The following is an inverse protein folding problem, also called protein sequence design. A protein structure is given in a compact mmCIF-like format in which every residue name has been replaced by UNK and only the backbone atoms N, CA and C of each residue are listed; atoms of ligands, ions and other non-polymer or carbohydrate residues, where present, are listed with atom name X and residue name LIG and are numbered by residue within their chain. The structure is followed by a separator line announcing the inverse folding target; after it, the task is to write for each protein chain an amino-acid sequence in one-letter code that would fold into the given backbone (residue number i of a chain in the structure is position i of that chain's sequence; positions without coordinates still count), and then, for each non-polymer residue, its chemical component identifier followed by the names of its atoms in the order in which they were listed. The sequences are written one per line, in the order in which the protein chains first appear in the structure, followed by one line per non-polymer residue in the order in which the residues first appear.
data_IF_180718536717
#
_entry.id   IF_180718536717
#
_cell.length_a   1.000
_cell.length_b   1.000
_cell.length_c   1.000
_cell.angle_alpha   90.00
_cell.angle_beta   90.00
_cell.angle_gamma   90.00
#
_symmetry.space_group_name_H-M   'P 1'
#
loop_
_entity.id
_entity.type
_entity.pdbx_description
1 polymer ?
#
# COMPACT_ATOMS: atom_id res chain seq x y z
N UNK A 1 -37.44 -46.92 -22.75
CA UNK A 1 -38.13 -45.91 -22.28
C UNK A 1 -37.62 -45.37 -20.64
N UNK A 2 -36.67 -44.68 -20.86
CA UNK A 2 -36.99 -43.57 -19.56
C UNK A 2 -35.14 -42.89 -19.67
N UNK A 3 -35.55 -41.44 -20.04
CA UNK A 3 -34.54 -40.35 -19.67
C UNK A 3 -33.36 -40.31 -18.61
N UNK A 4 -32.50 -39.86 -19.08
CA UNK A 4 -31.24 -39.07 -18.06
C UNK A 4 -31.79 -38.25 -17.42
N UNK A 5 -31.34 -38.13 -16.05
CA UNK A 5 -31.11 -36.94 -15.55
C UNK A 5 -29.33 -37.01 -14.92
N UNK A 6 -28.70 -36.42 -15.16
CA UNK A 6 -27.51 -35.98 -14.26
C UNK A 6 -27.58 -34.76 -13.33
N UNK A 7 -26.79 -35.19 -12.28
CA UNK A 7 -26.74 -34.32 -11.39
C UNK A 7 -25.56 -33.48 -11.41
N UNK A 8 -25.25 -32.06 -11.75
CA UNK A 8 -23.83 -31.81 -12.07
C UNK A 8 -24.20 -31.01 -10.57
N UNK A 9 -23.15 -31.26 -9.42
CA UNK A 9 -23.31 -30.24 -8.23
C UNK A 9 -23.12 -29.14 -8.41
N UNK A 10 -23.46 -27.89 -7.85
CA UNK A 10 -23.00 -26.82 -7.99
C UNK A 10 -21.55 -26.41 -6.47
N UNK A 11 -20.64 -26.42 -7.37
CA UNK A 11 -19.50 -25.76 -6.37
C UNK A 11 -18.42 -24.19 -7.11
N UNK A 12 -19.35 -23.44 -7.42
CA UNK A 12 -18.58 -22.32 -7.30
C UNK A 12 -19.56 -21.20 -7.01
N UNK A 13 -18.98 -20.79 -6.07
CA UNK A 13 -18.95 -19.68 -5.23
C UNK A 13 -18.20 -19.14 -4.45
N UNK A 14 -17.67 -18.22 -4.33
CA UNK A 14 -16.48 -17.59 -3.18
C UNK A 14 -14.86 -17.44 -4.48
N UNK A 15 -14.90 -16.16 -4.89
CA UNK A 15 -14.15 -15.53 -4.89
C UNK A 15 -14.43 -14.13 -5.50
N UNK A 16 -15.15 -13.49 -4.92
CA UNK A 16 -15.34 -11.65 -4.92
C UNK A 16 -14.15 -11.09 -4.27
N UNK A 17 -13.04 -11.17 -4.49
CA UNK A 17 -11.83 -10.42 -3.54
C UNK A 17 -11.80 -9.14 -4.33
N UNK A 18 -12.21 -7.95 -4.09
CA UNK A 18 -12.32 -6.53 -4.05
C UNK A 18 -11.16 -6.21 -4.79
N UNK A 19 -11.08 -5.76 -6.00
CA UNK A 19 -10.19 -4.58 -6.90
C UNK A 19 -10.73 -3.23 -6.11
N UNK A 20 -10.13 -2.78 -5.06
CA UNK A 20 -10.35 -1.43 -4.66
C UNK A 20 -8.96 -0.66 -5.28
N UNK A 21 -9.05 0.00 -6.34
CA UNK A 21 -8.09 1.12 -6.42
C UNK A 21 -8.28 2.45 -6.41
N UNK A 22 -8.34 2.95 -5.08
CA UNK A 22 -8.26 4.49 -5.18
C UNK A 22 -8.09 4.88 -6.36
N UNK A 23 -8.12 6.30 -6.79
CA UNK A 23 -7.35 7.12 -7.26
C UNK A 23 -7.83 8.29 -6.87
N UNK A 24 -6.89 8.69 -6.03
CA UNK A 24 -7.51 10.43 -5.66
C UNK A 24 -7.10 11.06 -7.30
N UNK A 25 -8.05 12.50 -7.36
CA UNK A 25 -8.13 13.00 -8.03
C UNK A 25 -8.17 14.52 -7.02
N UNK A 26 -6.75 15.44 -6.98
CA UNK A 26 -6.98 16.65 -6.72
C UNK A 26 -7.65 17.38 -7.30
N UNK A 27 -8.20 18.29 -7.16
CA UNK A 27 -8.86 19.70 -7.33
C UNK A 27 -9.50 20.45 -6.53
N UNK A 28 -9.13 21.80 -6.55
CA UNK A 28 -10.08 22.73 -5.03
C UNK A 28 -9.63 23.39 -4.42
N UNK A 29 -8.68 24.42 -3.60
CA UNK A 29 -9.02 25.16 -2.46
C UNK A 29 -10.15 25.54 -1.66
N UNK A 30 -10.32 25.06 -0.36
CA UNK A 30 -10.91 25.70 0.67
C UNK A 30 -10.23 25.51 1.68
N UNK A 31 -9.69 27.05 2.31
CA UNK A 31 -9.14 26.99 3.48
C UNK A 31 -9.39 26.34 4.50
N UNK A 32 -9.14 24.95 4.85
CA UNK A 32 -9.05 24.23 6.08
C UNK A 32 -9.06 25.12 7.29
N UNK A 33 -10.19 25.78 7.76
CA UNK A 33 -10.43 25.63 9.20
C UNK A 33 -10.50 24.45 10.16
N UNK A 34 -10.64 23.34 9.58
CA UNK A 34 -11.57 22.19 10.20
C UNK A 34 -10.11 21.74 10.80
N UNK A 35 -8.61 21.62 10.57
CA UNK A 35 -7.69 20.76 11.48
C UNK A 35 -7.85 21.81 12.98
N UNK A 36 -8.02 22.74 13.09
CA UNK A 36 -8.04 23.44 14.51
C UNK A 36 -9.21 23.52 15.22
N UNK A 37 -10.53 23.41 14.86
CA UNK A 37 -11.66 23.17 15.56
C UNK A 37 -11.73 21.76 16.30
N UNK A 38 -11.00 20.55 15.43
CA UNK A 38 -11.09 19.35 15.79
C UNK A 38 -10.71 19.25 17.11
N UNK A 39 -9.29 19.36 17.84
CA UNK A 39 -8.45 19.56 17.90
C UNK A 39 -8.90 19.57 20.13
N UNK A 40 -9.89 20.69 20.02
CA UNK A 40 -10.41 21.12 21.50
C UNK A 40 -11.59 20.05 21.47
N UNK A 41 -12.31 19.59 20.80
CA UNK A 41 -13.58 19.26 20.64
C UNK A 41 -13.73 18.01 21.89
N UNK A 42 -14.57 18.19 22.77
CA UNK A 42 -14.73 16.78 23.49
C UNK A 42 -15.19 15.66 22.55
N UNK A 43 -14.26 14.91 22.83
CA UNK A 43 -14.39 13.28 22.80
C UNK A 43 -15.53 12.69 23.27
N UNK A 44 -15.40 12.86 24.65
CA UNK A 44 -16.05 11.64 25.69
C UNK A 44 -16.05 12.55 26.91
N UNK A 45 -17.28 11.92 27.84
CA UNK A 45 -16.71 11.72 29.21
C UNK A 45 -16.28 10.57 29.92
N UNK A 46 -15.85 10.63 31.19
CA UNK A 46 -15.30 9.30 31.72
C UNK A 46 -15.26 10.06 33.39
N UNK A 47 -15.68 9.55 34.17
CA UNK A 47 -16.03 10.13 35.45
C UNK A 47 -16.57 11.12 35.96
N UNK A 48 -17.06 12.02 34.69
CA UNK A 48 -17.23 13.22 34.98
C UNK A 48 -16.18 14.27 34.57
N UNK A 49 -14.99 13.21 34.17
CA UNK A 49 -13.78 14.45 33.47
C UNK A 49 -14.20 14.33 31.93
N UNK A 50 -14.22 15.16 31.28
CA UNK A 50 -14.32 15.71 29.79
C UNK A 50 -13.24 15.39 29.27
N UNK A 51 -13.04 14.36 28.36
CA UNK A 51 -11.71 13.92 27.19
C UNK A 51 -11.90 14.56 25.88
N UNK A 52 -11.09 15.50 24.99
CA UNK A 52 -10.97 15.73 24.04
C UNK A 52 -10.32 14.98 23.24
N UNK A 53 -10.26 15.82 21.49
CA UNK A 53 -9.73 14.99 21.05
C UNK A 53 -7.73 14.88 20.86
N UNK A 54 -7.33 16.11 21.35
CA UNK A 54 -6.31 16.38 21.85
C UNK A 54 -5.67 15.09 22.46
N UNK A 55 -5.99 14.78 23.30
CA UNK A 55 -6.06 14.22 24.86
C UNK A 55 -5.55 12.42 24.01
N UNK A 56 -6.44 11.80 22.92
CA UNK A 56 -5.85 10.85 22.73
C UNK A 56 -5.23 10.39 21.95
N UNK A 57 -4.39 9.20 21.73
CA UNK A 57 -3.11 8.56 21.15
C UNK A 57 -3.42 8.85 20.23
N UNK A 58 -2.01 8.93 19.17
CA UNK A 58 -2.32 8.86 17.43
C UNK A 58 -2.98 7.72 16.79
N UNK A 59 -2.47 6.42 17.79
CA UNK A 59 -3.46 5.18 17.03
C UNK A 59 -5.16 5.16 17.09
N UNK A 60 -5.17 6.10 18.28
CA UNK A 60 -6.92 6.13 18.56
C UNK A 60 -7.54 7.17 17.81
N UNK A 61 -6.85 8.40 17.52
CA UNK A 61 -6.56 9.15 15.90
C UNK A 61 -7.07 8.42 14.98
N UNK A 62 -5.99 7.33 14.78
CA UNK A 62 -5.71 6.80 13.49
C UNK A 62 -7.02 5.85 13.14
N UNK A 63 -7.35 5.36 14.52
CA UNK A 63 -8.35 4.34 14.48
C UNK A 63 -9.75 5.26 13.90
N UNK A 64 -10.21 5.94 14.78
CA UNK A 64 -11.29 7.10 14.57
C UNK A 64 -11.42 6.99 13.20
N UNK A 65 -10.17 8.08 12.65
CA UNK A 65 -10.04 8.73 11.14
C UNK A 65 -10.56 7.22 10.02
N UNK A 66 -10.03 5.90 10.29
CA UNK A 66 -9.97 4.87 9.79
C UNK A 66 -11.50 4.61 9.44
N UNK A 67 -12.19 4.31 10.64
CA UNK A 67 -13.59 4.30 10.44
C UNK A 67 -14.46 5.16 10.04
N UNK A 68 -13.94 6.81 10.24
CA UNK A 68 -14.69 7.57 9.13
C UNK A 68 -14.33 7.53 7.88
N UNK A 69 -13.70 7.48 7.69
CA UNK A 69 -12.90 7.07 5.98
C UNK A 69 -13.78 5.80 5.50
N UNK A 70 -14.22 4.94 6.45
CA UNK A 70 -14.66 4.01 6.09
C UNK A 70 -15.97 3.56 5.76
N UNK A 71 -16.73 4.83 6.66
CA UNK A 71 -18.07 5.42 6.59
C UNK A 71 -18.40 6.15 4.70
N UNK A 72 -17.26 7.00 5.23
CA UNK A 72 -17.19 8.29 3.81
C UNK A 72 -16.82 7.42 2.10
N UNK A 73 -16.13 6.22 2.15
CA UNK A 73 -15.72 5.37 0.76
C UNK A 73 -17.10 4.50 0.81
N UNK A 74 -17.46 3.99 2.37
CA UNK A 74 -18.96 2.92 2.08
C UNK A 74 -19.74 4.11 1.09
N UNK A 75 -20.26 5.05 1.65
CA UNK A 75 -21.10 5.78 1.06
C UNK A 75 -20.49 6.27 -0.58
N UNK A 76 -19.39 6.86 -0.43
CA UNK A 76 -19.22 7.25 -1.70
C UNK A 76 -19.26 5.60 -2.78
N UNK A 77 -18.92 4.45 -2.59
CA UNK A 77 -19.45 3.36 -3.40
C UNK A 77 -20.87 2.98 -3.35
N UNK A 78 -21.41 3.58 -3.04
CA UNK A 78 -23.23 3.87 -2.98
C UNK A 78 -23.57 4.64 -4.08
N UNK A 79 -23.32 5.86 -4.12
CA UNK A 79 -23.39 6.72 -5.02
C UNK A 79 -22.92 6.27 -6.30
N UNK A 80 -21.67 5.89 -6.15
CA UNK A 80 -21.12 5.31 -7.46
C UNK A 80 -21.70 4.58 -8.25
N UNK A 81 -22.31 3.16 -7.32
CA UNK A 81 -23.15 2.34 -8.10
C UNK A 81 -24.14 2.80 -8.47
N UNK A 82 -25.08 4.18 -7.76
CA UNK A 82 -26.38 4.39 -8.59
C UNK A 82 -26.39 5.25 -9.67
N UNK A 83 -25.07 5.28 -9.82
CA UNK A 83 -24.43 6.46 -10.74
C UNK A 83 -24.38 5.34 -12.31
N UNK A 84 -23.95 4.40 -12.00
CA UNK A 84 -23.50 3.17 -12.97
C UNK A 84 -24.83 2.42 -13.17
N UNK A 85 -25.34 2.08 -12.51
CA UNK A 85 -26.78 1.63 -12.66
C UNK A 85 -27.90 2.60 -13.35
N UNK A 86 -27.62 3.73 -13.19
CA UNK A 86 -28.39 4.55 -13.87
C UNK A 86 -27.87 5.22 -15.40
N UNK A 87 -26.98 4.69 -15.16
CA UNK A 87 -25.80 5.72 -16.61
C UNK A 87 -26.07 3.83 -17.67
N UNK A 88 -25.89 2.76 -17.45
CA UNK A 88 -26.16 1.29 -18.15
C UNK A 88 -28.04 1.71 -18.26
N UNK A 89 -29.07 2.01 -17.59
CA UNK A 89 -30.04 2.03 -18.19
C UNK A 89 -30.43 2.69 -19.17
N UNK A 90 -30.05 4.03 -19.02
CA UNK A 90 -30.05 5.26 -20.59
C UNK A 90 -28.70 4.67 -21.41
N UNK A 91 -28.01 4.08 -21.21
CA UNK A 91 -27.13 3.32 -22.44
C UNK A 91 -28.07 2.00 -23.01
N UNK A 92 -28.91 0.95 -22.23
CA UNK A 92 -29.59 0.21 -23.02
C UNK A 92 -30.99 1.08 -23.61
N UNK A 93 -31.94 2.07 -23.28
CA UNK A 93 -32.73 2.64 -23.99
C UNK A 93 -31.93 3.18 -25.14
N UNK A 94 -31.05 3.81 -25.21
CA UNK A 94 -29.96 4.96 -26.16
C UNK A 94 -30.10 3.94 -27.60
N UNK A 95 -29.54 2.70 -26.93
CA UNK A 95 -29.03 1.51 -27.61
C UNK A 95 -30.50 0.38 -28.40
N UNK A 96 -31.50 0.62 -27.60
CA UNK A 96 -32.62 0.00 -28.01
C UNK A 96 -32.86 -1.97 -27.76
N UNK A 97 -31.62 -1.96 -26.41
CA UNK A 97 -31.29 -2.95 -25.75
C UNK A 97 -32.68 -3.75 -24.67
N UNK A 98 -32.70 -4.97 -25.07
CA UNK A 98 -34.00 -6.14 -23.78
C UNK A 98 -33.53 -5.75 -22.75
N UNK A 99 -32.31 -5.90 -22.34
CA UNK A 99 -32.17 -6.02 -21.00
C UNK A 99 -30.92 -5.19 -20.52
N UNK A 100 -30.83 -4.71 -19.59
CA UNK A 100 -29.16 -4.52 -18.43
C UNK A 100 -28.25 -5.05 -18.70
N UNK A 101 -28.39 -6.44 -18.42
CA UNK A 101 -27.19 -7.54 -18.77
C UNK A 101 -26.84 -7.29 -20.47
N UNK A 102 -27.73 -7.40 -21.56
CA UNK A 102 -27.35 -6.56 -23.27
C UNK A 102 -26.53 -5.18 -22.82
N UNK A 103 -27.29 -4.67 -22.21
CA UNK A 103 -26.63 -3.30 -22.66
C UNK A 103 -25.36 -3.53 -22.28
N UNK A 104 -24.96 -3.89 -20.74
CA UNK A 104 -23.23 -4.07 -20.21
C UNK A 104 -22.34 -4.82 -21.24
N UNK A 105 -23.42 -6.12 -22.02
CA UNK A 105 -22.64 -6.60 -22.53
C UNK A 105 -22.17 -5.86 -24.56
N UNK A 106 -23.32 -5.39 -24.85
CA UNK A 106 -23.01 -4.42 -25.57
C UNK A 106 -22.14 -3.40 -25.66
N UNK A 107 -22.03 -2.67 -24.49
CA UNK A 107 -21.26 -1.99 -24.10
C UNK A 107 -19.63 -1.63 -24.26
N UNK A 108 -19.31 -2.99 -22.87
CA UNK A 108 -18.26 -3.69 -22.95
C UNK A 108 -17.63 -4.33 -24.33
N UNK A 109 -18.99 -5.03 -25.03
CA UNK A 109 -17.57 -5.03 -26.41
C UNK A 109 -17.28 -4.49 -27.10
N UNK A 110 -17.96 -3.25 -27.04
CA UNK A 110 -17.40 -2.42 -28.02
C UNK A 110 -15.90 -1.47 -27.11
N UNK A 111 -15.52 -1.46 -26.14
CA UNK A 111 -14.73 -0.69 -25.37
C UNK A 111 -13.82 -1.63 -25.14
N UNK A 112 -13.94 -2.65 -24.62
CA UNK A 112 -13.26 -3.56 -24.08
C UNK A 112 -12.71 -4.84 -25.06
N UNK A 113 -11.25 -4.68 -25.58
CA UNK A 113 -10.55 -5.54 -26.35
C UNK A 113 -9.73 -6.29 -25.30
N UNK A 114 -9.68 -8.08 -25.30
CA UNK A 114 -7.86 -8.32 -24.61
C UNK A 114 -7.55 -9.22 -25.90
N UNK A 115 -6.35 -8.88 -26.48
CA UNK A 115 -6.34 -10.06 -27.41
C UNK A 115 -4.95 -10.67 -26.64
N UNK A 116 -5.08 -12.46 -27.56
CA UNK A 116 -4.80 -13.51 -27.10
C UNK A 116 -2.65 -13.22 -27.31
N UNK A 117 -2.56 -12.42 -27.94
CA UNK A 117 -0.90 -12.50 -27.78
C UNK A 117 -0.58 -11.35 -25.94
N UNK A 118 -1.45 -10.81 -25.78
CA UNK A 118 -1.31 -9.96 -24.35
C UNK A 118 -2.00 -10.77 -23.39
N UNK A 119 -2.98 -11.61 -23.21
CA UNK A 119 -3.10 -12.93 -22.17
C UNK A 119 -1.45 -13.79 -22.20
N UNK A 120 -1.17 -14.14 -23.70
CA UNK A 120 0.05 -14.89 -23.68
C UNK A 120 1.58 -14.66 -22.82
N UNK A 121 1.38 -13.37 -23.47
CA UNK A 121 2.56 -12.22 -22.76
C UNK A 121 2.01 -12.40 -20.72
N UNK A 122 0.88 -12.00 -20.53
CA UNK A 122 0.49 -11.83 -19.02
C UNK A 122 0.92 -13.24 -18.54
N UNK A 123 0.51 -14.48 -19.05
CA UNK A 123 0.84 -15.79 -18.32
C UNK A 123 2.42 -16.23 -18.85
N UNK A 124 3.03 -15.87 -19.51
CA UNK A 124 4.65 -16.07 -19.56
C UNK A 124 5.12 -15.05 -18.18
N UNK A 125 4.63 -13.36 -18.40
CA UNK A 125 5.33 -12.78 -17.04
C UNK A 125 5.20 -13.02 -15.99
N UNK A 126 3.46 -13.93 -15.61
CA UNK A 126 3.55 -14.67 -13.79
C UNK A 126 3.34 -15.97 -14.03
N UNK A 127 4.38 -16.41 -14.90
CA UNK A 127 4.64 -17.73 -15.00
C UNK A 127 5.02 -18.43 -13.47
N UNK A 128 6.13 -17.63 -13.08
CA UNK A 128 6.22 -18.25 -11.66
C UNK A 128 5.37 -17.44 -10.37
N UNK A 129 4.41 -17.22 -10.83
CA UNK A 129 2.82 -17.10 -9.57
C UNK A 129 2.55 -17.78 -9.02
N UNK A 130 2.24 -18.52 -7.44
CA UNK A 130 2.13 -19.51 -7.47
C UNK A 130 0.49 -20.01 -7.36
N UNK A 131 -0.52 -18.63 -7.68
CA UNK A 131 -1.76 -19.46 -7.99
C UNK A 131 -1.64 -19.97 -9.54
N UNK A 132 -1.11 -18.93 -10.31
CA UNK A 132 -0.84 -19.70 -12.19
C UNK A 132 -0.37 -21.07 -11.96
N UNK A 133 0.60 -21.04 -11.16
CA UNK A 133 1.03 -22.86 -11.14
C UNK A 133 -0.31 -23.25 -11.00
N UNK A 134 -1.23 -23.23 -9.73
CA UNK A 134 -1.59 -24.47 -9.49
C UNK A 134 -2.78 -24.65 -10.47
N UNK A 135 -2.76 -23.13 -11.39
CA UNK A 135 -3.89 -23.76 -13.14
C UNK A 135 -3.40 -24.53 -13.73
N UNK A 136 -3.78 -25.79 -13.90
CA UNK A 136 -3.65 -26.59 -15.44
C UNK A 136 -3.08 -25.68 -16.49
N UNK A 137 -1.94 -25.96 -17.26
CA UNK A 137 -1.43 -25.27 -18.69
C UNK A 137 -2.71 -25.13 -19.52
N UNK A 138 -3.20 -26.09 -19.93
CA UNK A 138 -4.73 -26.21 -21.01
C UNK A 138 -5.79 -25.05 -20.68
N UNK A 139 -5.89 -24.84 -19.12
CA UNK A 139 -6.84 -24.26 -18.83
C UNK A 139 -6.54 -22.46 -18.39
N UNK A 140 -5.15 -22.33 -18.59
CA UNK A 140 -4.80 -20.85 -18.29
C UNK A 140 -4.78 -19.79 -19.18
N UNK A 141 -4.97 -20.30 -20.44
CA UNK A 141 -5.37 -19.17 -21.78
C UNK A 141 -6.54 -18.48 -21.46
N UNK A 142 -7.64 -19.15 -21.54
CA UNK A 142 -8.96 -19.19 -21.18
C UNK A 142 -9.25 -18.46 -19.50
N UNK A 143 -8.98 -18.90 -18.36
CA UNK A 143 -9.05 -18.51 -17.25
C UNK A 143 -8.17 -16.80 -17.14
N UNK A 144 -7.34 -16.66 -17.57
CA UNK A 144 -6.29 -15.54 -17.29
C UNK A 144 -7.41 -14.43 -18.57
N UNK A 145 -7.61 -15.14 -19.96
CA UNK A 145 -8.79 -13.92 -21.11
C UNK A 145 -9.78 -13.55 -19.93
N UNK A 146 -10.10 -14.84 -19.14
CA UNK A 146 -11.72 -14.06 -18.30
C UNK A 146 -10.92 -13.59 -17.20
N UNK A 147 -9.96 -13.24 -16.75
CA UNK A 147 -9.58 -12.21 -15.77
C UNK A 147 -9.45 -10.94 -15.97
N UNK A 148 -8.39 -11.14 -17.17
CA UNK A 148 -8.24 -9.57 -18.00
C UNK A 148 -9.54 -9.13 -18.97
N UNK A 149 -10.30 -10.02 -19.26
CA UNK A 149 -11.23 -9.38 -19.57
C UNK A 149 -11.86 -8.43 -18.38
N UNK A 150 -12.18 -8.98 -16.95
CA UNK A 150 -12.73 -8.43 -16.01
C UNK A 150 -12.07 -7.36 -15.91
N UNK A 151 -11.26 -7.22 -15.27
CA UNK A 151 -10.21 -6.39 -15.30
C UNK A 151 -10.08 -5.23 -16.01
N UNK A 152 -10.27 -5.00 -17.39
CA UNK A 152 -10.36 -3.95 -17.76
C UNK A 152 -12.14 -3.77 -18.36
N UNK A 153 -13.09 -4.37 -17.91
CA UNK A 153 -14.07 -3.98 -17.86
C UNK A 153 -14.48 -3.15 -16.75
N UNK A 154 -13.86 -3.38 -15.18
CA UNK A 154 -13.68 -2.46 -14.76
C UNK A 154 -12.97 -1.14 -14.68
N UNK A 155 -12.13 -1.62 -15.05
CA UNK A 155 -11.04 -0.43 -15.21
C UNK A 155 -11.68 0.64 -16.48
N UNK A 156 -12.75 0.56 -17.10
CA UNK A 156 -14.12 0.99 -18.08
C UNK A 156 -14.74 1.62 -17.29
N UNK A 157 -15.42 0.90 -16.35
CA UNK A 157 -16.79 1.48 -15.74
C UNK A 157 -15.89 2.68 -14.21
N UNK A 158 -15.17 2.55 -13.61
CA UNK A 158 -13.66 3.17 -13.14
C UNK A 158 -13.70 4.25 -13.80
N UNK A 159 -13.52 4.67 -15.28
CA UNK A 159 -13.40 5.71 -16.54
C UNK A 159 -14.42 6.27 -16.40
N UNK A 160 -15.74 5.78 -16.42
CA UNK A 160 -17.01 6.23 -16.13
C UNK A 160 -17.48 7.10 -14.92
N UNK A 161 -17.18 6.58 -14.06
CA UNK A 161 -17.04 7.31 -12.66
C UNK A 161 -16.13 8.41 -12.39
N UNK A 162 -14.98 7.98 -12.78
CA UNK A 162 -14.18 9.33 -12.51
C UNK A 162 -14.48 10.48 -13.31
N UNK A 163 -15.26 10.22 -14.96
CA UNK A 163 -15.49 11.29 -15.38
C UNK A 163 -16.92 11.97 -14.62
N UNK A 164 -17.54 11.34 -14.08
CA UNK A 164 -18.84 11.90 -12.98
C UNK A 164 -18.27 12.56 -12.30
N UNK A 165 -17.68 12.12 -11.50
CA UNK A 165 -16.80 12.87 -10.12
C UNK A 165 -16.74 14.40 -10.62
N UNK A 166 -15.81 14.11 -11.68
CA UNK A 166 -14.99 15.79 -12.54
C UNK A 166 -16.15 16.85 -13.08
N UNK A 167 -17.52 15.93 -13.13
CA UNK A 167 -18.31 17.03 -13.82
C UNK A 167 -19.50 17.18 -12.75
N UNK A 168 -19.34 16.56 -11.86
CA UNK A 168 -20.02 17.01 -10.30
C UNK A 168 -21.26 16.32 -10.58
N UNK A 169 -21.41 15.30 -11.03
CA UNK A 169 -22.32 14.30 -11.46
C UNK A 169 -22.49 13.16 -9.87
N UNK A 170 -21.40 12.82 -9.63
CA UNK A 170 -21.34 12.27 -8.51
C UNK A 170 -20.70 13.23 -7.04
N UNK A 171 -21.72 13.55 -5.91
CA UNK A 171 -20.88 14.19 -5.07
C UNK A 171 -21.79 13.72 -3.67
N UNK A 172 -20.64 13.36 -2.75
CA UNK A 172 -21.10 12.87 -1.68
C UNK A 172 -21.15 14.62 -0.38
N UNK A 173 -22.66 14.52 -0.18
CA UNK A 173 -22.73 15.50 0.70
C UNK A 173 -23.42 15.98 1.87
N UNK A 174 -23.90 14.43 2.38
CA UNK A 174 -24.24 13.96 3.74
C UNK A 174 -23.06 13.26 4.95
N UNK A 175 -22.23 13.45 4.25
CA UNK A 175 -20.95 12.92 4.70
C UNK A 175 -19.74 13.54 4.57
N UNK A 176 -18.83 13.95 5.52
CA UNK A 176 -17.69 14.85 5.26
C UNK A 176 -16.73 14.04 4.81
N UNK A 177 -15.65 14.81 4.10
CA UNK A 177 -14.43 13.97 3.95
C UNK A 177 -13.80 14.01 5.12
N UNK A 178 -13.03 13.09 5.29
CA UNK A 178 -12.23 12.78 6.94
C UNK A 178 -11.27 13.74 6.46
N UNK A 179 -10.82 14.41 7.37
CA UNK A 179 -9.62 15.08 7.51
C UNK A 179 -8.25 13.91 7.23
N UNK A 180 -7.25 14.06 6.55
CA UNK A 180 -6.02 13.22 6.37
C UNK A 180 -5.22 13.46 7.72
N UNK A 181 -4.96 12.16 8.62
CA UNK A 181 -3.87 12.67 9.15
C UNK A 181 -2.26 12.63 9.16
N UNK A 182 -2.15 13.91 9.15
CA UNK A 182 0.06 14.03 8.82
C UNK A 182 0.41 13.95 10.28
N UNK A 183 1.13 12.65 10.10
CA UNK A 183 2.03 12.75 11.38
C UNK A 183 3.21 12.96 10.99
N UNK A 184 3.74 13.97 12.03
CA UNK A 184 4.85 14.43 12.41
C UNK A 184 5.72 13.41 12.84
N UNK A 185 6.78 12.54 11.61
CA UNK A 185 7.47 12.36 12.36
C UNK A 185 9.26 12.68 12.99
N UNK A 186 9.23 11.70 14.23
CA UNK A 186 10.60 12.09 14.55
C UNK A 186 11.77 12.31 14.11
N UNK A 187 12.96 13.15 13.78
CA UNK A 187 13.81 12.89 12.81
C UNK A 187 14.49 11.89 13.28
N UNK A 188 14.47 10.89 14.23
CA UNK A 188 14.93 9.34 14.46
C UNK A 188 14.58 8.61 13.12
N UNK A 189 15.68 7.80 12.58
CA UNK A 189 15.98 7.05 11.55
C UNK A 189 16.87 6.77 10.64
N UNK A 190 17.27 6.23 9.72
CA UNK A 190 18.33 6.35 8.69
C UNK A 190 17.52 7.16 7.54
N UNK A 191 18.23 8.41 6.82
CA UNK A 191 18.04 9.46 6.28
C UNK A 191 18.57 8.95 4.38
N UNK A 192 18.18 8.66 3.41
CA UNK A 192 18.94 8.32 2.43
C UNK A 192 19.63 9.37 1.52
N UNK A 193 19.44 10.24 1.76
CA UNK A 193 20.25 11.44 1.13
C UNK A 193 20.61 12.38 2.33
N UNK A 194 20.97 12.20 3.45
CA UNK A 194 21.57 12.99 4.74
C UNK A 194 22.20 14.69 3.82
N UNK A 195 22.57 14.89 2.41
CA UNK A 195 22.45 15.91 2.01
C UNK A 195 21.39 16.86 1.05
N UNK A 196 19.95 16.28 1.26
CA UNK A 196 18.60 16.83 0.90
C UNK A 196 18.19 17.34 1.90
N UNK A 197 18.57 18.29 2.55
CA UNK A 197 17.76 19.25 3.53
C UNK A 197 16.50 19.96 3.56
N UNK A 198 15.86 19.75 2.32
CA UNK A 198 14.73 20.15 2.30
C UNK A 198 13.76 19.74 1.13
N UNK A 199 13.65 17.98 1.10
CA UNK A 199 12.61 17.65 0.49
C UNK A 199 11.56 18.26 0.14
N UNK A 200 10.86 17.82 -0.80
CA UNK A 200 9.27 18.59 -1.36
C UNK A 200 8.59 17.00 -1.26
N UNK A 201 9.40 15.70 -0.96
CA UNK A 201 8.38 14.84 -0.57
C UNK A 201 9.62 14.06 -0.12
N UNK A 202 8.87 13.42 1.45
CA UNK A 202 9.59 12.71 2.54
C UNK A 202 8.67 10.93 2.85
N UNK A 203 9.35 10.16 2.17
CA UNK A 203 8.64 8.78 2.62
C UNK A 203 9.87 8.39 3.89
N UNK A 204 8.45 8.23 4.61
CA UNK A 204 9.12 7.41 5.66
C UNK A 204 8.19 5.61 5.77
N UNK A 205 9.35 4.69 5.67
CA UNK A 205 8.51 3.37 6.01
C UNK A 205 8.95 2.39 6.72
N UNK A 206 8.03 1.76 7.35
CA UNK A 206 8.51 1.38 8.75
C UNK A 206 8.25 -0.17 8.12
N UNK A 207 9.66 -1.11 8.23
CA UNK A 207 9.53 -2.71 7.58
C UNK A 207 10.53 -3.02 8.36
N UNK A 208 10.55 -4.25 8.03
CA UNK A 208 11.44 -5.77 8.51
C UNK A 208 12.17 -6.19 7.33
N UNK A 209 13.27 -6.28 8.06
CA UNK A 209 14.24 -7.25 6.88
C UNK A 209 13.95 -8.92 6.28
N UNK A 210 13.08 -9.22 7.65
CA UNK A 210 12.22 -11.13 7.59
C UNK A 210 11.17 -10.87 6.62
N UNK A 211 10.44 -9.97 6.55
CA UNK A 211 8.96 -9.64 5.87
C UNK A 211 8.99 -9.77 4.39
N UNK A 212 8.60 -11.13 3.73
CA UNK A 212 8.58 -11.23 2.23
C UNK A 212 7.91 -9.88 1.72
N UNK A 213 6.97 -9.12 1.91
CA UNK A 213 6.65 -8.24 1.43
C UNK A 213 7.08 -7.25 1.53
N UNK A 214 7.92 -6.31 2.46
CA UNK A 214 9.34 -5.51 2.73
C UNK A 214 10.36 -6.22 2.13
N UNK A 215 10.45 -7.05 1.51
CA UNK A 215 11.31 -7.69 0.67
C UNK A 215 10.93 -7.20 -0.87
N UNK A 216 10.37 -7.61 -1.30
CA UNK A 216 9.46 -7.68 -2.46
C UNK A 216 9.28 -5.98 -2.74
N UNK A 217 9.11 -5.35 -1.70
CA UNK A 217 8.50 -3.48 -1.75
C UNK A 217 10.08 -3.09 -1.80
N UNK A 218 11.27 -3.43 -1.27
CA UNK A 218 12.66 -2.88 -1.46
C UNK A 218 12.89 -2.75 -3.08
N UNK A 219 12.49 -3.52 -3.71
CA UNK A 219 12.65 -3.24 -5.56
C UNK A 219 12.13 -2.17 -6.00
N UNK A 220 11.06 -1.74 -5.80
CA UNK A 220 10.11 -0.91 -6.23
C UNK A 220 10.51 0.71 -5.20
N UNK A 221 10.99 0.61 -4.46
CA UNK A 221 11.96 1.94 -3.46
C UNK A 221 13.43 1.94 -4.30
N UNK A 222 13.83 1.68 -4.22
CA UNK A 222 15.26 1.63 -4.59
C UNK A 222 15.37 2.04 -6.19
N UNK A 223 14.48 1.73 -6.89
CA UNK A 223 13.78 2.20 -8.02
C UNK A 223 13.06 3.53 -8.40
N UNK A 224 12.24 3.37 -7.50
CA UNK A 224 12.07 5.16 -7.04
C UNK A 224 13.07 6.16 -6.52
N UNK A 225 13.30 5.52 -5.61
CA UNK A 225 15.12 6.40 -5.34
C UNK A 225 15.84 7.16 -6.40
N UNK A 226 15.81 5.92 -7.58
CA UNK A 226 16.73 6.51 -8.57
C UNK A 226 16.26 7.37 -9.39
N UNK A 227 14.90 6.90 -9.71
CA UNK A 227 13.83 7.72 -10.47
C UNK A 227 13.83 9.62 -9.82
N UNK A 228 13.35 9.13 -8.61
CA UNK A 228 13.08 10.93 -7.76
C UNK A 228 14.53 10.80 -7.46
N UNK A 229 15.87 11.20 -7.48
CA UNK A 229 16.95 11.41 -7.15
C UNK A 229 16.90 12.97 -6.65
N UNK A 230 17.37 13.57 -5.68
CA UNK A 230 17.04 14.76 -5.47
C UNK A 230 16.05 15.50 -5.29
N UNK A 231 14.71 14.89 -5.23
CA UNK A 231 13.40 15.33 -4.77
C UNK A 231 12.98 14.64 -3.75
N UNK A 232 12.97 12.93 -3.80
CA UNK A 232 12.34 12.30 -2.52
C UNK A 232 13.28 12.37 -1.04
N UNK A 233 13.30 12.37 -0.24
CA UNK A 233 14.12 11.97 1.15
C UNK A 233 13.26 10.59 1.16
N UNK A 234 13.90 9.57 1.16
CA UNK A 234 13.52 8.56 2.42
C UNK A 234 14.00 8.34 3.50
N UNK A 235 12.96 7.38 4.28
CA UNK A 235 13.55 7.22 5.86
C UNK A 235 13.13 5.85 6.09
N UNK A 236 14.31 5.41 6.40
CA UNK A 236 14.11 3.83 7.22
C UNK A 236 13.60 3.79 8.42
N UNK A 237 12.70 2.87 9.05
CA UNK A 237 12.00 2.72 10.29
C UNK A 237 12.51 1.53 10.57
N UNK A 238 12.79 0.73 11.52
CA UNK A 238 13.21 -0.93 11.73
C UNK A 238 11.49 -0.65 12.71
N UNK A 239 10.41 -1.92 12.27
CA UNK A 239 9.74 -2.29 12.84
C UNK A 239 9.61 -3.65 12.82
N UNK A 240 10.57 -4.59 13.51
CA UNK A 240 10.56 -6.16 13.54
C UNK A 240 9.12 -6.62 14.21
N UNK A 241 8.69 -7.58 12.90
CA UNK A 241 7.55 -8.42 13.61
C UNK A 241 8.06 -9.51 14.98
N UNK A 242 8.98 -9.39 15.87
CA UNK A 242 9.29 -10.63 16.37
C UNK A 242 8.65 -11.98 17.05
N UNK A 243 7.70 -11.78 17.14
CA UNK A 243 6.57 -12.60 17.39
C UNK A 243 6.85 -13.90 16.30
N UNK A 244 6.75 -13.51 14.85
CA UNK A 244 6.37 -14.33 13.71
C UNK A 244 7.97 -14.29 12.72
N UNK A 245 8.96 -13.18 12.68
CA UNK A 245 10.23 -12.83 12.25
C UNK A 245 11.25 -12.88 13.25
N UNK A 246 11.75 -14.03 13.77
CA UNK A 246 12.92 -14.32 15.01
C UNK A 246 14.04 -13.29 14.57
N UNK A 247 14.31 -13.37 13.52
CA UNK A 247 15.72 -13.23 12.29
C UNK A 247 15.42 -11.34 12.43
N UNK A 248 14.03 -10.97 12.36
CA UNK A 248 14.10 -9.47 11.91
C UNK A 248 14.98 -8.16 13.28
N UNK A 249 14.52 -8.72 14.50
CA UNK A 249 15.58 -7.88 14.92
C UNK A 249 17.13 -7.74 14.84
N UNK A 250 17.98 -9.14 15.01
CA UNK A 250 19.12 -9.32 14.41
C UNK A 250 19.30 -8.75 13.53
N UNK A 251 18.48 -8.71 12.31
CA UNK A 251 18.59 -8.20 10.99
C UNK A 251 18.81 -6.52 11.18
N UNK A 252 18.06 -6.05 12.09
CA UNK A 252 18.05 -4.34 11.74
C UNK A 252 19.18 -3.81 12.90
N UNK A 253 19.82 -4.96 14.24
CA UNK A 253 20.53 -4.65 14.89
C UNK A 253 22.52 -4.51 14.04
N UNK A 254 21.95 -5.63 12.76
CA UNK A 254 23.18 -5.87 11.78
C UNK A 254 23.36 -4.47 10.78
N UNK A 255 21.99 -3.68 10.24
CA UNK A 255 22.17 -2.61 9.51
C UNK A 255 22.19 -1.52 10.76
N UNK A 256 22.18 -1.59 11.71
CA UNK A 256 22.52 -0.55 12.33
C UNK A 256 24.15 -0.36 12.82
N UNK A 257 24.35 -1.61 13.33
CA UNK A 257 25.77 -1.58 13.82
C UNK A 257 26.89 -1.32 12.44
N UNK A 258 26.26 -1.79 10.92
CA UNK A 258 27.50 -1.44 9.95
C UNK A 258 26.96 0.25 9.73
N UNK A 259 25.95 0.89 10.42
CA UNK A 259 25.58 2.83 10.66
C UNK A 259 26.49 3.12 11.23
N UNK A 260 27.34 2.18 12.37
CA UNK A 260 28.58 2.91 13.49
C UNK A 260 29.37 3.19 12.52
N UNK A 261 29.58 2.44 11.63
CA UNK A 261 30.86 2.17 10.66
C UNK A 261 30.77 3.42 9.09
N UNK A 262 29.36 3.92 9.33
CA UNK A 262 29.06 4.43 8.17
C UNK A 262 28.77 3.65 6.89
N UNK A 263 28.28 2.98 6.78
CA UNK A 263 27.85 1.77 6.20
C UNK A 263 26.31 0.85 6.45
N UNK A 264 25.15 1.72 6.56
CA UNK A 264 23.99 1.55 6.54
C UNK A 264 23.42 1.17 5.71
N UNK A 265 23.40 2.22 4.65
CA UNK A 265 22.59 1.85 3.92
C UNK A 265 23.51 0.71 2.67
N UNK A 266 24.28 0.41 2.56
CA UNK A 266 24.92 -1.05 2.12
C UNK A 266 24.32 -2.03 2.85
N UNK A 267 24.68 -2.02 4.07
CA UNK A 267 23.95 -3.34 4.76
C UNK A 267 22.22 -3.31 4.23
N UNK A 268 21.89 -2.23 4.41
CA UNK A 268 20.30 -2.30 4.32
C UNK A 268 19.88 -2.96 2.94
N UNK A 269 20.36 -2.51 1.94
CA UNK A 269 20.68 -3.23 0.40
C UNK A 269 20.73 -4.57 0.64
N UNK A 270 21.74 -4.76 0.94
CA UNK A 270 21.90 -6.53 1.42
C UNK A 270 21.37 -7.11 2.14
N UNK A 271 21.08 -6.80 3.08
CA UNK A 271 20.13 -7.86 3.56
C UNK A 271 18.18 -7.91 2.95
N UNK A 272 18.01 -6.70 2.09
CA UNK A 272 16.76 -6.95 1.47
C UNK A 272 17.19 -7.65 0.21
N UNK A 273 18.30 -7.46 -0.41
CA UNK A 273 18.76 -8.24 -1.78
C UNK A 273 19.43 -9.13 -1.83
N UNK A 274 19.10 -10.10 -0.60
CA UNK A 274 19.93 -11.66 -0.18
C UNK A 274 19.14 -12.37 -1.10
N UNK A 275 19.62 -13.64 -1.70
CA UNK A 275 19.25 -14.74 -2.37
C UNK A 275 18.14 -15.27 -1.64
N UNK A 276 16.91 -15.70 -2.01
CA UNK A 276 15.90 -16.24 -1.30
C UNK A 276 16.54 -17.93 -0.34
N UNK A 277 17.36 -18.31 -1.27
CA UNK A 277 17.63 -19.39 -0.42
C UNK A 277 19.02 -19.20 0.71
N UNK A 278 19.18 -18.05 1.04
CA UNK A 278 19.89 -17.18 2.09
C UNK A 278 19.33 -16.87 2.86
N UNK A 279 19.18 -17.75 4.15
CA UNK A 279 18.23 -16.92 5.68
C UNK A 279 19.10 -16.20 6.17
N UNK A 280 18.29 -15.13 6.88
CA UNK A 280 18.78 -14.65 7.66
C UNK A 280 19.35 -14.98 8.90
N UNK A 281 20.80 -15.23 9.01
CA UNK A 281 21.55 -15.16 10.13
C UNK A 281 22.99 -14.94 10.98
N UNK A 282 23.27 -15.10 11.68
CA UNK A 282 24.43 -14.24 11.89
C UNK A 282 25.52 -14.25 10.85
N UNK A 283 25.69 -15.74 10.76
CA UNK A 283 26.93 -15.74 9.85
C UNK A 283 26.72 -15.26 8.63
N UNK A 284 25.25 -15.08 8.00
CA UNK A 284 24.83 -14.41 6.99
C UNK A 284 25.36 -12.87 6.98
N UNK A 285 24.89 -12.20 8.10
CA UNK A 285 25.44 -10.53 8.41
C UNK A 285 26.85 -10.66 8.66
N UNK A 286 27.79 -11.40 8.91
CA UNK A 286 29.30 -11.73 9.28
C UNK A 286 29.96 -11.33 7.91
N UNK A 287 29.31 -12.44 6.99
CA UNK A 287 29.29 -12.46 5.43
C UNK A 287 29.51 -11.42 4.53
N UNK A 288 28.30 -10.40 4.79
CA UNK A 288 27.81 -8.84 4.48
C UNK A 288 28.84 -7.97 5.25
N UNK A 289 28.98 -7.85 6.29
CA UNK A 289 30.47 -7.03 7.07
C UNK A 289 31.33 -7.20 6.37
N UNK A 290 32.17 -8.21 6.10
CA UNK A 290 33.10 -8.71 5.31
C UNK A 290 33.17 -7.86 4.08
N UNK A 291 32.39 -8.32 3.23
CA UNK A 291 31.76 -7.72 2.01
C UNK A 291 31.66 -5.93 1.94
N UNK A 292 31.28 -5.53 2.94
CA UNK A 292 31.48 -3.84 3.10
C UNK A 292 32.66 -3.78 4.02
N UNK A 293 33.58 -4.30 4.12
CA UNK A 293 35.20 -3.99 4.97
C UNK A 293 35.06 -3.29 5.73
N UNK A 294 33.77 -3.87 6.76
CA UNK A 294 33.78 -3.03 8.21
C UNK A 294 34.48 -3.90 8.65
N UNK A 295 35.40 -3.16 10.03
CA UNK A 295 35.77 -4.20 10.83
C UNK A 295 34.93 -5.11 12.04
N UNK A 296 35.36 -6.39 11.64
CA UNK A 296 34.76 -7.47 11.99
C UNK A 296 34.45 -7.39 13.30
N UNK A 297 35.68 -7.03 14.17
CA UNK A 297 35.89 -7.53 15.97
C UNK A 297 34.63 -6.58 16.37
N UNK A 298 34.60 -4.94 15.66
CA UNK A 298 34.10 -3.88 16.25
C UNK A 298 32.30 -4.24 15.87
N UNK A 299 32.02 -4.85 14.37
CA UNK A 299 30.78 -5.37 14.25
C UNK A 299 30.03 -6.20 15.36
N UNK A 300 30.99 -7.34 15.41
CA UNK A 300 30.68 -8.55 16.11
C UNK A 300 30.39 -8.08 17.43
N UNK A 301 31.06 -6.66 18.08
CA UNK A 301 30.72 -6.61 19.38
C UNK A 301 30.06 -5.58 19.70
N UNK A 302 29.48 -4.80 18.50
CA UNK A 302 28.38 -3.84 18.70
C UNK A 302 26.95 -5.04 18.60
N UNK A 303 26.82 -6.07 17.58
CA UNK A 303 25.68 -6.70 17.54
C UNK A 303 25.55 -7.41 18.71
N UNK A 304 26.53 -7.69 20.04
CA UNK A 304 26.12 -8.37 21.18
C UNK A 304 25.07 -7.11 22.00
N UNK A 305 25.36 -5.89 21.23
CA UNK A 305 24.79 -5.00 21.67
C UNK A 305 24.13 -4.98 23.40
N UNK A 306 25.02 -5.02 24.26
CA UNK A 306 25.72 -5.16 25.63
C UNK A 306 25.35 -3.84 26.32
N UNK A 307 24.53 -2.93 25.89
CA UNK A 307 24.69 -1.92 26.44
C UNK A 307 23.06 -1.35 26.24
N UNK A 308 22.26 -1.86 25.27
CA UNK A 308 21.29 -2.17 24.91
C UNK A 308 20.63 -1.03 24.51
N UNK A 309 21.83 -0.21 23.40
CA UNK A 309 21.87 1.01 22.78
C UNK A 309 20.99 1.12 21.71
N UNK A 310 21.33 -0.28 20.73
CA UNK A 310 20.77 -0.22 19.44
C UNK A 310 19.88 -0.27 19.46
N UNK A 311 18.79 -1.75 20.27
CA UNK A 311 18.02 -2.10 20.57
C UNK A 311 16.66 -1.33 21.09
N UNK A 312 17.62 -0.02 22.27
CA UNK A 312 16.53 0.59 22.47
C UNK A 312 16.17 1.51 21.30
N UNK A 313 17.21 1.73 20.39
CA UNK A 313 16.76 2.78 18.87
C UNK A 313 15.56 2.17 18.04
N UNK A 314 15.53 0.86 18.22
CA UNK A 314 14.95 0.11 17.51
C UNK A 314 13.59 -0.27 17.89
N UNK A 315 13.53 0.12 19.56
CA UNK A 315 12.47 -0.16 20.02
C UNK A 315 11.54 1.23 20.10
N UNK A 316 12.30 1.93 19.86
CA UNK A 316 11.97 3.70 20.17
C UNK A 316 11.35 3.35 18.26
N UNK A 317 11.42 2.81 17.20
CA UNK A 317 11.01 3.16 16.29
C UNK A 317 9.90 2.33 16.07
N UNK A 318 9.76 1.50 16.77
CA UNK A 318 8.47 0.04 16.97
C UNK A 318 7.64 1.00 17.86
N UNK A 319 7.57 1.68 18.74
CA UNK A 319 6.86 2.50 19.70
C UNK A 319 6.34 3.45 18.75
N UNK A 320 6.95 4.67 18.17
CA UNK A 320 6.70 5.39 17.45
C UNK A 320 5.62 4.69 16.33
N UNK A 321 5.72 3.33 15.67
CA UNK A 321 4.67 2.75 14.99
C UNK A 321 3.64 2.05 15.34
N UNK A 322 3.73 1.89 16.49
CA UNK A 322 2.40 1.52 17.64
C UNK A 322 1.54 2.66 17.70
N UNK A 323 2.33 3.83 18.25
CA UNK A 323 1.80 4.98 18.43
C UNK A 323 0.90 5.84 17.71
N UNK A 324 0.94 5.61 16.09
CA UNK A 324 0.71 5.75 15.08
C UNK A 324 -0.68 5.06 14.52
N UNK A 325 -0.72 3.55 15.05
CA UNK A 325 -1.30 2.56 14.45
C UNK A 325 -1.20 1.67 13.45
N UNK A 326 0.72 1.50 13.71
CA UNK A 326 1.30 0.41 12.59
C UNK A 326 0.77 -1.07 13.08
N UNK A 327 0.02 -1.84 11.71
CA UNK A 327 -0.29 -3.73 12.56
C UNK A 327 0.23 -4.46 11.29
N UNK A 328 1.34 -3.40 10.37
CA UNK A 328 1.90 -4.40 9.69
C UNK A 328 3.14 -3.61 8.69
N UNK A 329 4.08 -4.52 7.98
CA UNK A 329 4.89 -4.41 7.24
C UNK A 329 5.01 -4.71 5.67
N UNK A 330 5.69 -3.73 5.21
CA UNK A 330 5.85 -2.42 4.88
C UNK A 330 4.38 -1.72 5.34
N UNK A 331 4.49 -0.26 5.72
CA UNK A 331 3.85 0.48 6.10
C UNK A 331 4.32 1.61 5.67
N UNK A 332 3.49 2.68 4.62
CA UNK A 332 4.73 3.67 3.93
C UNK A 332 3.92 5.02 4.52
N UNK A 333 4.44 6.07 4.72
CA UNK A 333 4.05 7.64 4.86
C UNK A 333 4.64 8.29 3.92
N UNK A 334 3.73 9.27 2.89
CA UNK A 334 4.50 10.31 2.36
C UNK A 334 4.15 11.55 2.72
N UNK A 335 5.15 12.45 3.01
CA UNK A 335 4.80 13.59 3.65
C UNK A 335 3.93 13.58 4.85
N UNK A 336 4.17 12.44 5.73
CA UNK A 336 3.14 12.21 7.01
C UNK A 336 2.16 11.76 6.37
N UNK A 337 1.47 11.56 5.57
CA UNK A 337 -0.19 10.77 5.69
C UNK A 337 0.28 8.91 4.73
N UNK A 338 -0.48 8.47 5.52
CA UNK A 338 -0.27 6.77 5.08
C UNK A 338 -0.95 6.25 3.83
N UNK A 339 0.04 5.87 2.99
CA UNK A 339 0.21 5.67 1.49
C UNK A 339 -0.41 3.94 1.90
N UNK A 340 -1.77 4.04 1.26
CA UNK A 340 -2.83 2.72 0.86
C UNK A 340 -3.04 2.33 -0.42
N UNK A 341 -2.22 2.74 -1.48
CA UNK A 341 -2.03 2.65 -2.54
C UNK A 341 -1.20 0.94 -2.82
N UNK A 342 -1.44 0.90 -4.17
CA UNK A 342 -0.48 -0.14 -4.37
C UNK A 342 1.04 -0.37 -4.38
N UNK A 343 1.56 -1.09 -3.98
CA UNK A 343 3.52 -0.69 -4.02
C UNK A 343 4.09 -0.82 -5.12
N UNK A 344 3.05 -1.13 -6.25
CA UNK A 344 3.83 -1.20 -7.55
C UNK A 344 4.84 0.45 -7.43
N UNK A 345 5.81 0.45 -8.80
CA UNK A 345 6.70 1.44 -9.44
C UNK A 345 5.59 2.41 -10.03
N UNK A 346 4.51 1.90 -10.44
CA UNK A 346 3.11 3.08 -11.53
C UNK A 346 2.58 3.69 -10.17
N UNK A 347 2.48 2.85 -9.03
CA UNK A 347 1.42 3.40 -7.81
C UNK A 347 1.80 4.26 -7.11
N UNK A 348 3.56 4.00 -7.00
CA UNK A 348 4.12 5.30 -5.77
C UNK A 348 4.68 6.50 -6.77
N UNK A 349 4.58 6.04 -8.07
CA UNK A 349 4.63 7.19 -9.11
C UNK A 349 4.19 7.68 -9.06
N UNK A 350 2.50 7.87 -9.67
CA UNK A 350 1.62 8.45 -9.71
C UNK A 350 1.29 9.09 -8.34
N UNK A 351 1.60 9.16 -7.20
CA UNK A 351 1.25 9.67 -5.52
C UNK A 351 2.27 10.93 -5.92
N UNK A 352 3.65 10.38 -5.88
CA UNK A 352 4.32 11.55 -5.24
C UNK A 352 4.44 12.14 -6.69
N UNK A 353 4.26 11.67 -8.62
CA UNK A 353 3.74 13.22 -9.29
C UNK A 353 3.29 14.08 -9.21
N UNK A 354 1.61 13.28 -8.17
CA UNK A 354 0.80 14.35 -8.10
C UNK A 354 0.81 15.26 -6.41
N UNK A 355 1.44 14.95 -6.06
CA UNK A 355 1.81 15.57 -4.39
C UNK A 355 2.90 16.46 -4.95
N UNK A 356 4.08 15.97 -5.90
CA UNK A 356 4.98 17.32 -6.52
C UNK A 356 4.20 18.22 -7.28
N UNK A 357 2.98 18.35 -7.74
CA UNK A 357 2.59 19.24 -9.09
C UNK A 357 1.20 19.91 -7.81
N UNK A 358 1.09 19.80 -7.23
CA UNK A 358 0.80 20.41 -5.74
C UNK A 358 1.93 21.65 -4.97
N UNK A 359 1.32 23.27 -6.20
CA UNK A 359 2.14 24.46 -5.75
C UNK A 359 1.99 24.92 -4.81
#
# INVERSE_FOLDING_TARGET
MKMAQLKISNKWMIMSALASMAIAVSSCQTRNNSQIENNNQTFGMYNGKAVTFAELTQGEKSEIINAQKKVYETAQNILEKYYLDSWFFEYQKKNNLNTLDDAKKDYFSKNVKIDDLEVQSFIKQNANNPQMQQIPEKERVGLVKQYMTRVAQAKEEQSLLQNAEEQGKIKLVGIEKPSEIVVQFKENGYKYDDNLTQPKITIVEFADYQCPYCVQAHSTIEKLLSSYKGKVQYIFKDFPLTEIHPEAMPAAIAAKCAGNQGKYWEMHKLLFSREPSAPLSANLYESFADQLKLNINDFKSCREDKSSTISKSIHADIQEGNDIGINATPSLFINGQKYEGNMSFDGLKKEIDTRLAVK
#
